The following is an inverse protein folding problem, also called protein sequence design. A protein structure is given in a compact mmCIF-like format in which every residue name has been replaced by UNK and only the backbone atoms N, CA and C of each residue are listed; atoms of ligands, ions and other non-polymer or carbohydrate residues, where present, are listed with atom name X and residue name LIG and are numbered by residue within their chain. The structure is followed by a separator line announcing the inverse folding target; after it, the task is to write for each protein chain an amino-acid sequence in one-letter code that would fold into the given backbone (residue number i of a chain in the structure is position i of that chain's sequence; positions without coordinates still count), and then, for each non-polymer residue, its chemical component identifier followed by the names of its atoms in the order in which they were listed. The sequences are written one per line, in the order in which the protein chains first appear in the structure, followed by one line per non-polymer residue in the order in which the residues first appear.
data_IF_651654273220
#
_entry.id   IF_651654273220
#
_cell.length_a   1.000
_cell.length_b   1.000
_cell.length_c   1.000
_cell.angle_alpha   90.00
_cell.angle_beta   90.00
_cell.angle_gamma   90.00
#
_symmetry.space_group_name_H-M   'P 1'
#
loop_
_entity.id
_entity.type
_entity.pdbx_description
1 polymer ?
#
# COMPACT_ATOMS: atom_id res chain seq x y z
N UNK A 1 57.56 4.39 -25.51
CA UNK A 1 56.62 4.63 -24.34
C UNK A 1 55.19 5.44 -24.69
N UNK A 2 55.42 7.05 -24.93
CA UNK A 2 54.22 7.94 -25.42
C UNK A 2 53.52 7.71 -26.57
N UNK A 3 53.63 6.81 -27.63
CA UNK A 3 52.85 6.56 -29.18
C UNK A 3 51.78 5.33 -28.53
N UNK A 4 52.19 4.38 -27.51
CA UNK A 4 51.43 3.29 -27.24
C UNK A 4 49.88 4.22 -26.42
N UNK A 5 50.43 4.68 -25.55
CA UNK A 5 49.22 5.74 -24.63
C UNK A 5 48.29 6.91 -25.50
N UNK A 6 48.49 6.91 -26.62
CA UNK A 6 47.60 8.00 -27.32
C UNK A 6 47.09 6.90 -28.54
N UNK A 7 47.35 5.74 -28.71
CA UNK A 7 46.41 4.62 -29.67
C UNK A 7 45.60 4.44 -28.83
N UNK A 8 45.42 4.22 -27.57
CA UNK A 8 44.64 3.40 -26.76
C UNK A 8 43.43 4.65 -26.25
N UNK A 9 43.85 6.30 -26.15
CA UNK A 9 42.82 6.84 -25.98
C UNK A 9 41.96 7.40 -27.12
N UNK A 10 42.84 7.12 -28.24
CA UNK A 10 42.21 7.30 -29.83
C UNK A 10 40.74 5.83 -30.14
N UNK A 11 41.22 4.42 -29.50
CA UNK A 11 40.61 3.40 -29.54
C UNK A 11 39.05 3.46 -28.46
N UNK A 12 39.44 3.87 -27.42
CA UNK A 12 38.54 4.47 -26.43
C UNK A 12 37.52 5.30 -26.75
N UNK A 13 37.86 6.83 -27.25
CA UNK A 13 37.26 7.55 -28.00
C UNK A 13 35.96 7.21 -29.19
N UNK A 14 36.65 6.44 -30.01
CA UNK A 14 35.51 5.86 -30.84
C UNK A 14 34.87 4.80 -30.63
N UNK A 15 35.34 4.03 -29.92
CA UNK A 15 34.60 2.64 -28.60
C UNK A 15 33.20 3.61 -28.44
N UNK A 16 33.05 4.56 -27.50
CA UNK A 16 32.10 5.43 -27.03
C UNK A 16 31.71 6.22 -28.05
N UNK A 17 31.79 6.68 -29.07
CA UNK A 17 31.28 7.44 -30.76
C UNK A 17 30.34 5.88 -30.64
N UNK A 18 30.76 5.26 -30.96
CA UNK A 18 30.40 4.01 -31.84
C UNK A 18 29.19 3.42 -30.80
N UNK A 19 29.54 3.28 -29.85
CA UNK A 19 28.43 3.06 -28.52
C UNK A 19 27.24 4.01 -28.68
N UNK A 20 27.49 5.45 -28.42
CA UNK A 20 26.69 6.27 -28.66
C UNK A 20 25.56 6.38 -30.03
N UNK A 21 26.24 6.08 -30.99
CA UNK A 21 25.68 6.04 -32.06
C UNK A 21 24.71 4.40 -32.47
N UNK A 22 25.07 3.42 -31.77
CA UNK A 22 24.32 2.47 -31.37
C UNK A 22 22.82 2.57 -30.70
N UNK A 23 22.63 3.75 -30.32
CA UNK A 23 21.20 3.51 -29.22
C UNK A 23 21.91 3.59 -27.62
N UNK A 24 22.72 3.62 -27.55
CA UNK A 24 23.08 3.88 -26.05
C UNK A 24 23.19 5.48 -25.38
N UNK A 25 22.78 6.43 -26.84
CA UNK A 25 22.37 7.58 -25.69
C UNK A 25 20.97 7.92 -25.41
N UNK A 26 20.28 7.02 -25.39
CA UNK A 26 18.97 6.19 -24.60
C UNK A 26 19.73 5.94 -22.58
N UNK A 27 20.27 4.81 -22.78
CA UNK A 27 20.63 4.50 -21.59
C UNK A 27 21.54 5.75 -21.21
N UNK A 28 22.40 6.52 -21.82
CA UNK A 28 23.25 7.78 -20.95
C UNK A 28 22.13 9.01 -20.47
N UNK A 29 21.02 9.17 -21.15
CA UNK A 29 20.36 10.17 -20.78
C UNK A 29 19.25 9.47 -19.63
N UNK A 30 19.33 8.64 -19.24
CA UNK A 30 18.53 7.63 -18.51
C UNK A 30 19.38 7.63 -16.97
N UNK A 31 20.93 7.58 -17.06
CA UNK A 31 21.79 6.93 -16.16
C UNK A 31 22.04 8.89 -15.59
N UNK A 32 21.49 9.82 -17.08
CA UNK A 32 22.49 11.06 -16.07
C UNK A 32 20.45 11.73 -15.76
N UNK A 33 19.40 11.69 -15.88
CA UNK A 33 18.54 11.63 -15.04
C UNK A 33 18.62 11.28 -14.14
N UNK A 34 18.83 9.37 -13.72
CA UNK A 34 18.68 9.20 -12.26
C UNK A 34 19.86 9.72 -11.93
N UNK A 35 21.14 9.91 -12.24
CA UNK A 35 21.80 10.97 -11.82
C UNK A 35 21.73 12.12 -11.07
N UNK A 36 20.89 12.89 -11.89
CA UNK A 36 20.54 14.75 -11.65
C UNK A 36 19.33 13.78 -10.46
N UNK A 37 18.55 13.17 -10.66
CA UNK A 37 17.22 12.53 -9.47
C UNK A 37 18.12 12.10 -8.12
N UNK A 38 19.32 11.61 -8.75
CA UNK A 38 20.46 11.21 -6.94
C UNK A 38 21.12 12.07 -6.55
N UNK A 39 21.10 13.26 -7.28
CA UNK A 39 22.14 14.63 -6.73
C UNK A 39 20.65 15.02 -6.12
N UNK A 40 19.75 15.69 -6.83
CA UNK A 40 18.28 16.41 -6.16
C UNK A 40 17.96 16.12 -4.62
N UNK A 41 18.20 14.58 -4.60
CA UNK A 41 17.53 13.49 -3.52
C UNK A 41 18.38 13.09 -2.68
N UNK A 42 19.93 13.81 -2.95
CA UNK A 42 21.02 13.83 -2.02
C UNK A 42 21.02 15.41 -1.30
N UNK A 43 20.39 16.26 -2.05
CA UNK A 43 20.08 17.67 -1.33
C UNK A 43 19.25 17.53 -0.01
N UNK A 44 17.87 16.60 -0.31
CA UNK A 44 17.21 16.94 0.90
C UNK A 44 17.74 15.82 2.00
N UNK A 45 18.07 14.91 2.11
CA UNK A 45 18.85 14.42 3.28
C UNK A 45 17.92 13.11 3.85
N UNK A 46 16.89 13.24 2.46
CA UNK A 46 15.66 12.26 3.27
C UNK A 46 16.28 10.60 3.67
N UNK A 47 17.50 10.31 2.74
CA UNK A 47 18.12 8.78 3.31
C UNK A 47 18.76 8.73 4.20
N UNK A 48 19.31 9.46 5.21
CA UNK A 48 19.51 9.49 6.42
C UNK A 48 18.56 9.66 7.44
N UNK A 49 17.29 9.50 7.41
CA UNK A 49 16.38 8.97 8.43
C UNK A 49 16.31 8.40 9.45
N UNK A 50 16.17 7.34 8.72
CA UNK A 50 16.51 5.72 8.71
C UNK A 50 17.85 5.34 10.13
N UNK A 51 18.37 5.98 10.15
CA UNK A 51 19.65 5.63 11.23
C UNK A 51 19.19 6.27 12.48
N UNK A 52 19.09 5.49 13.78
CA UNK A 52 18.92 5.62 14.79
C UNK A 52 19.39 6.45 15.52
N UNK A 53 19.57 7.88 15.04
CA UNK A 53 20.42 8.99 15.87
C UNK A 53 20.53 9.66 17.40
N UNK A 54 20.07 8.55 17.65
CA UNK A 54 19.79 8.78 19.41
C UNK A 54 18.99 10.27 20.17
N UNK A 55 18.44 10.60 19.20
CA UNK A 55 17.20 11.52 20.21
C UNK A 55 15.87 12.02 19.42
N UNK A 56 15.49 11.07 18.07
CA UNK A 56 14.41 11.92 17.14
C UNK A 56 13.77 10.27 16.83
N UNK A 57 12.34 10.46 16.23
CA UNK A 57 11.59 9.48 15.71
C UNK A 57 12.39 8.85 14.19
N UNK A 58 11.98 7.74 14.14
CA UNK A 58 12.44 7.40 12.60
C UNK A 58 10.96 7.88 11.73
N UNK A 59 11.34 8.39 10.36
CA UNK A 59 10.01 8.52 9.56
C UNK A 59 9.25 7.77 9.71
N UNK A 60 9.39 6.20 9.84
CA UNK A 60 8.48 5.09 9.65
C UNK A 60 7.67 5.15 10.60
N UNK A 61 7.93 5.64 11.83
CA UNK A 61 7.17 5.80 13.69
C UNK A 61 5.93 6.66 12.90
N UNK A 62 6.89 8.11 12.61
CA UNK A 62 5.32 9.10 12.30
C UNK A 62 4.30 8.91 11.27
N UNK A 63 4.48 8.16 10.35
CA UNK A 63 3.93 7.56 9.27
C UNK A 63 3.01 6.64 9.75
N UNK A 64 3.49 5.69 11.21
CA UNK A 64 2.54 4.88 11.67
C UNK A 64 1.55 5.56 12.51
N UNK A 65 2.27 6.43 13.21
CA UNK A 65 1.26 6.91 14.33
C UNK A 65 0.31 7.70 13.20
N UNK A 66 0.54 8.54 12.12
CA UNK A 66 -0.56 9.10 11.26
C UNK A 66 -1.52 8.32 11.13
N UNK A 67 -1.29 6.94 10.47
CA UNK A 67 -2.08 6.00 9.94
C UNK A 67 -3.01 5.69 10.84
N UNK A 68 -2.70 5.61 12.11
CA UNK A 68 -3.18 5.03 13.29
C UNK A 68 -4.44 5.85 13.68
N UNK A 69 -4.10 7.22 13.87
CA UNK A 69 -4.72 8.68 13.83
C UNK A 69 -5.80 8.70 12.84
N UNK A 70 -5.39 8.10 11.17
CA UNK A 70 -6.76 7.84 10.77
C UNK A 70 -7.62 6.99 10.68
N UNK A 71 -7.40 5.55 10.99
CA UNK A 71 -8.14 5.00 11.16
C UNK A 71 -8.73 5.24 12.50
N UNK A 72 -8.43 5.92 13.85
CA UNK A 72 -9.01 6.13 14.68
C UNK A 72 -10.50 6.86 14.71
N UNK A 73 -10.20 8.10 13.43
CA UNK A 73 -10.72 8.75 12.87
C UNK A 73 -12.38 7.96 12.45
N UNK A 74 -11.61 6.97 11.54
CA UNK A 74 -12.58 6.56 11.06
C UNK A 74 -13.63 5.65 11.83
N UNK A 75 -13.13 4.82 12.64
CA UNK A 75 -13.41 3.93 13.57
C UNK A 75 -14.31 5.18 14.44
N UNK A 76 -14.30 6.19 15.25
CA UNK A 76 -14.95 7.22 15.79
C UNK A 76 -16.16 7.51 14.95
N UNK A 77 -16.14 7.56 13.67
CA UNK A 77 -17.27 8.26 12.63
C UNK A 77 -18.52 7.17 12.80
N UNK A 78 -17.87 5.83 12.56
CA UNK A 78 -18.52 4.87 12.64
C UNK A 78 -19.06 4.25 13.97
N UNK A 79 -18.44 4.70 15.20
CA UNK A 79 -19.14 4.67 16.45
C UNK A 79 -20.07 6.02 17.09
N UNK A 80 -19.97 7.07 15.96
CA UNK A 80 -20.74 7.78 16.33
C UNK A 80 -22.81 7.90 15.54
N UNK A 81 -22.21 6.66 14.70
CA UNK A 81 -23.50 6.61 14.37
C UNK A 81 -24.39 5.16 14.28
N UNK A 82 -25.51 5.10 15.03
CA UNK A 82 -26.45 3.56 14.64
C UNK A 82 -26.76 3.59 13.17
N UNK A 83 -25.87 2.36 12.51
CA UNK A 83 -26.57 2.03 11.07
C UNK A 83 -27.23 0.60 11.06
N UNK A 84 -27.38 0.26 9.42
CA UNK A 84 -27.64 -0.91 9.47
C UNK A 84 -26.93 -1.56 8.12
N UNK A 85 -26.20 -0.37 7.47
CA UNK A 85 -25.27 -0.35 6.50
C UNK A 85 -24.23 -0.02 6.16
N UNK A 86 -23.08 0.17 6.11
CA UNK A 86 -22.20 1.05 5.58
C UNK A 86 -21.59 1.24 4.46
N UNK A 87 -21.67 2.27 3.67
CA UNK A 87 -20.82 2.57 2.38
C UNK A 87 -19.39 3.17 2.65
N UNK A 88 -18.31 3.13 2.08
CA UNK A 88 -17.35 3.79 2.16
C UNK A 88 -16.93 4.11 0.51
N UNK A 89 -16.74 5.27 0.19
CA UNK A 89 -16.23 5.59 -1.03
C UNK A 89 -14.40 6.78 -1.06
N UNK A 90 -14.11 6.40 -2.42
CA UNK A 90 -12.65 6.99 -2.40
C UNK A 90 -11.66 6.93 -1.30
N UNK A 91 -10.55 7.38 -1.95
CA UNK A 91 -9.41 7.02 -1.16
C UNK A 91 -8.20 8.52 -0.76
N UNK A 92 -7.45 7.90 0.37
CA UNK A 92 -6.93 8.57 0.93
C UNK A 92 -5.66 9.26 -0.03
N UNK A 93 -4.71 10.25 0.03
CA UNK A 93 -3.21 10.49 -0.99
C UNK A 93 -2.59 9.18 -0.11
N UNK A 94 -1.35 8.83 -1.59
CA UNK A 94 -0.28 7.54 -1.33
C UNK A 94 0.63 8.53 -0.63
N UNK A 95 1.38 7.73 0.17
CA UNK A 95 2.61 8.24 1.07
C UNK A 95 3.72 9.15 0.34
N UNK A 96 4.18 8.40 -1.09
CA UNK A 96 5.10 8.96 -1.48
C UNK A 96 4.44 10.46 -2.35
N UNK A 97 3.55 11.17 -1.98
CA UNK A 97 2.79 12.35 -2.50
C UNK A 97 3.30 12.98 -1.69
N UNK A 98 2.37 12.34 0.05
CA UNK A 98 2.77 13.30 1.17
C UNK A 98 4.20 13.58 1.37
N UNK A 99 5.14 12.63 1.23
CA UNK A 99 6.21 12.88 1.86
C UNK A 99 6.76 13.59 0.18
N UNK A 100 6.69 14.03 -0.62
CA UNK A 100 7.06 14.76 -1.82
C UNK A 100 6.53 15.81 -1.41
N UNK A 101 5.46 16.31 -0.82
CA UNK A 101 4.64 17.55 -0.50
C UNK A 101 5.76 18.12 0.56
N UNK A 102 5.87 17.23 1.46
CA UNK A 102 6.52 17.39 2.77
C UNK A 102 8.06 18.24 2.30
N UNK A 103 8.80 16.94 1.68
CA UNK A 103 10.43 17.08 1.73
C UNK A 103 10.63 18.82 0.57
N UNK A 104 9.59 19.08 -0.40
CA UNK A 104 9.95 20.24 -0.64
C UNK A 104 9.81 21.65 -0.03
N UNK A 105 8.70 20.90 0.59
CA UNK A 105 8.07 22.51 1.78
C UNK A 105 9.31 22.53 3.28
N UNK A 106 9.48 21.55 3.90
CA UNK A 106 10.68 21.39 5.09
C UNK A 106 12.08 22.23 4.12
N UNK A 107 12.62 21.93 2.76
CA UNK A 107 13.81 21.93 2.45
C UNK A 107 13.66 23.59 1.60
N UNK A 108 12.87 24.03 1.47
CA UNK A 108 12.34 25.15 0.68
C UNK A 108 11.81 26.03 1.65
N UNK A 109 11.80 26.01 2.99
CA UNK A 109 11.26 27.01 3.92
C UNK A 109 12.44 28.49 3.85
N UNK A 110 12.06 29.55 3.51
CA UNK A 110 12.70 30.82 3.35
C UNK A 110 13.22 31.22 4.62
N UNK A 111 12.96 30.58 5.75
CA UNK A 111 13.45 31.24 6.93
C UNK A 111 14.07 30.30 7.68
N UNK A 112 13.88 29.12 7.65
CA UNK A 112 14.56 27.98 8.84
C UNK A 112 14.33 26.39 7.71
N UNK A 113 15.52 26.50 6.36
CA UNK A 113 15.56 25.47 5.71
C UNK A 113 16.21 23.87 6.69
N UNK A 114 15.66 22.77 6.64
CA UNK A 114 15.62 21.98 7.56
C UNK A 114 16.01 20.73 6.47
N UNK A 115 16.66 20.04 7.02
CA UNK A 115 16.95 18.62 6.22
C UNK A 115 16.09 17.31 6.82
N UNK A 116 15.75 16.80 5.76
CA UNK A 116 14.51 15.54 5.98
C UNK A 116 14.94 14.82 6.25
N UNK A 117 16.43 14.49 7.03
CA UNK A 117 16.90 13.16 7.74
C UNK A 117 16.44 13.31 8.98
N UNK A 118 16.14 13.58 9.71
CA UNK A 118 15.84 14.25 11.30
C UNK A 118 14.41 14.36 11.34
N UNK A 119 13.63 13.31 11.91
CA UNK A 119 12.06 13.88 12.22
C UNK A 119 11.86 14.51 13.32
N UNK A 120 12.41 15.77 13.72
CA UNK A 120 12.19 16.39 15.44
C UNK A 120 10.51 17.02 15.51
N UNK A 121 10.40 16.54 16.68
CA UNK A 121 8.75 16.81 17.17
C UNK A 121 8.34 18.19 16.39
N UNK A 122 8.34 19.42 15.71
CA UNK A 122 8.32 20.10 14.70
C UNK A 122 8.19 19.37 13.71
N UNK A 123 8.81 18.84 12.93
CA UNK A 123 8.84 18.27 11.89
C UNK A 123 7.68 17.28 11.74
N UNK A 124 7.44 16.30 12.51
CA UNK A 124 6.67 15.60 12.68
C UNK A 124 5.41 16.53 12.85
N UNK A 125 5.19 17.51 13.27
CA UNK A 125 3.62 18.19 12.79
C UNK A 125 3.48 18.90 11.72
N UNK A 126 4.49 18.88 10.77
CA UNK A 126 4.40 19.39 9.35
C UNK A 126 3.90 18.25 8.55
N UNK A 127 4.50 17.41 8.71
CA UNK A 127 4.21 16.31 8.37
C UNK A 127 2.45 15.90 8.27
N UNK A 128 2.23 15.62 9.67
CA UNK A 128 0.90 15.53 9.71
C UNK A 128 -0.22 16.45 9.73
N UNK A 129 0.53 18.15 10.02
CA UNK A 129 -0.23 18.87 9.04
C UNK A 129 -0.61 18.72 7.61
N UNK A 130 0.20 18.52 6.84
CA UNK A 130 0.41 17.97 5.48
C UNK A 130 -0.69 16.91 4.89
N UNK A 131 -0.90 15.80 5.87
CA UNK A 131 -1.90 14.80 5.62
C UNK A 131 -2.96 14.84 5.55
N UNK A 132 -3.08 15.55 7.02
CA UNK A 132 -4.72 15.94 7.45
C UNK A 132 -5.17 17.27 5.72
N UNK A 133 -3.98 18.17 5.76
CA UNK A 133 -4.78 19.23 4.37
C UNK A 133 -4.71 18.30 2.75
N UNK A 134 -3.76 17.19 2.90
CA UNK A 134 -4.30 16.62 1.71
C UNK A 134 -5.32 15.73 1.31
N UNK A 135 -5.83 14.93 2.94
CA UNK A 135 -7.36 13.94 3.26
C UNK A 135 -8.03 14.61 3.73
N UNK A 136 -9.18 14.06 3.19
CA UNK A 136 -10.73 14.83 3.82
C UNK A 136 -11.55 13.72 3.92
N UNK A 137 -12.34 13.33 5.36
CA UNK A 137 -13.08 12.03 6.02
C UNK A 137 -14.16 12.85 5.57
N UNK A 138 -15.24 12.56 4.89
CA UNK A 138 -16.32 12.86 5.01
C UNK A 138 -17.53 11.89 5.30
N UNK A 139 -18.80 12.59 5.94
CA UNK A 139 -19.74 11.56 6.27
C UNK A 139 -21.48 11.75 6.39
N UNK A 140 -22.07 10.85 5.91
CA UNK A 140 -23.30 11.46 5.88
C UNK A 140 -24.19 10.20 5.89
N UNK A 141 -25.55 10.63 6.88
CA UNK A 141 -26.80 9.59 6.34
C UNK A 141 -27.57 9.31 5.78
N UNK A 142 -28.13 8.60 5.61
CA UNK A 142 -29.82 8.45 4.82
C UNK A 142 -30.36 7.34 5.00
N UNK A 143 -31.92 7.23 5.71
CA UNK A 143 -32.56 6.68 6.18
C UNK A 143 -33.58 6.27 4.88
N UNK A 144 -34.12 4.87 5.20
CA UNK A 144 -34.98 4.23 4.18
C UNK A 144 -36.52 3.41 4.72
N UNK A 145 -37.51 3.89 4.40
CA UNK A 145 -38.43 2.92 5.71
C UNK A 145 -38.77 1.57 4.41
N UNK A 146 -38.35 0.32 4.49
CA UNK A 146 -39.00 -1.20 4.38
C UNK A 146 -39.83 -1.77 4.75
N UNK A 147 -40.95 -1.76 4.04
CA UNK A 147 -42.13 -2.13 4.25
C UNK A 147 -41.97 -4.11 3.85
N UNK A 148 -42.57 -4.79 4.78
CA UNK A 148 -42.47 -6.17 4.42
C UNK A 148 -43.83 -6.62 4.93
N UNK A 149 -44.13 -7.38 4.44
CA UNK A 149 -46.05 -7.87 4.44
C UNK A 149 -45.34 -9.31 5.12
N UNK A 150 -45.87 -9.76 5.92
CA UNK A 150 -45.69 -11.28 6.99
C UNK A 150 -47.01 -11.50 6.73
N UNK A 151 -47.47 -12.50 5.96
CA UNK A 151 -48.69 -12.92 5.45
C UNK A 151 -48.55 -14.62 6.89
N UNK A 152 -49.85 -14.54 7.90
CA UNK A 152 -50.21 -15.87 8.65
C UNK A 152 -51.59 -16.10 8.41
N UNK A 153 -51.48 -18.13 8.43
CA UNK A 153 -52.56 -18.52 8.11
C UNK A 153 -53.15 -18.25 9.59
N UNK A 154 -54.55 -17.54 9.94
CA UNK A 154 -55.54 -17.80 11.05
C UNK A 154 -56.09 -19.35 12.02
N UNK A 155 -55.71 -20.28 10.56
CA UNK A 155 -55.71 -21.69 11.45
C UNK A 155 -57.37 -22.08 10.62
N UNK A 156 -57.76 -21.51 10.07
CA UNK A 156 -59.42 -21.30 9.35
C UNK A 156 -59.30 -21.30 7.94
N UNK A 157 -58.08 -21.21 7.36
CA UNK A 157 -57.70 -20.79 5.39
C UNK A 157 -57.74 -19.43 5.37
N UNK A 158 -57.86 -18.86 6.58
CA UNK A 158 -57.62 -17.12 5.76
C UNK A 158 -56.38 -16.64 6.20
N UNK A 159 -55.65 -15.92 5.08
CA UNK A 159 -54.37 -15.09 5.12
C UNK A 159 -54.32 -14.07 5.62
N UNK A 160 -53.96 -13.53 6.63
CA UNK A 160 -53.88 -12.22 7.37
C UNK A 160 -52.86 -11.72 6.82
N UNK A 161 -52.67 -10.64 6.66
CA UNK A 161 -51.42 -10.03 6.04
C UNK A 161 -50.87 -9.02 6.66
N UNK A 162 -50.10 -8.61 7.46
CA UNK A 162 -49.35 -7.83 8.66
C UNK A 162 -48.64 -7.19 7.97
N UNK A 163 -48.63 -6.09 7.59
CA UNK A 163 -47.39 -4.67 7.69
C UNK A 163 -46.46 -4.51 8.13
N UNK A 164 -45.11 -4.64 8.20
CA UNK A 164 -44.26 -3.98 9.27
C UNK A 164 -43.27 -3.39 8.92
N UNK A 165 -43.09 -2.11 8.82
CA UNK A 165 -42.15 -1.23 8.22
C UNK A 165 -41.08 -0.70 9.08
N UNK A 166 -39.68 -1.31 8.49
CA UNK A 166 -38.97 -1.05 9.63
C UNK A 166 -38.27 0.06 8.77
N UNK A 167 -37.31 0.75 9.32
CA UNK A 167 -36.49 1.82 9.19
C UNK A 167 -34.89 1.40 8.95
N UNK A 168 -34.69 1.47 7.54
CA UNK A 168 -33.10 1.35 7.58
C UNK A 168 -31.95 2.27 7.74
N UNK A 169 -31.23 2.45 8.12
CA UNK A 169 -30.10 3.73 7.92
C UNK A 169 -28.93 3.03 7.44
N UNK A 170 -28.52 4.04 6.60
CA UNK A 170 -27.48 3.59 5.97
C UNK A 170 -26.00 5.15 6.25
N UNK A 171 -25.19 4.69 6.36
CA UNK A 171 -24.24 5.51 7.10
C UNK A 171 -22.85 5.06 5.54
N UNK A 172 -23.15 6.74 4.80
CA UNK A 172 -22.13 6.85 4.13
C UNK A 172 -20.54 7.49 4.24
N UNK A 173 -19.70 7.06 4.32
CA UNK A 173 -18.28 7.78 4.63
C UNK A 173 -17.82 7.83 3.07
N UNK A 174 -17.26 9.45 2.99
CA UNK A 174 -16.44 9.67 1.31
C UNK A 174 -15.17 10.03 1.90
N UNK A 175 -14.42 9.46 1.50
CA UNK A 175 -13.04 10.10 1.27
C UNK A 175 -12.31 10.38 0.61
N UNK A 176 -11.75 11.34 0.65
CA UNK A 176 -10.96 12.46 -0.81
C UNK A 176 -9.54 12.65 -0.07
N UNK A 177 -9.03 13.20 -1.64
CA UNK A 177 -7.82 13.68 -1.22
C UNK A 177 -7.00 14.96 -2.28
N UNK A 178 -6.07 15.74 -2.25
CA UNK A 178 -5.48 16.64 -3.09
C UNK A 178 -4.25 15.69 -3.26
N UNK A 179 -4.03 15.71 -4.87
CA UNK A 179 -2.86 15.24 -5.17
C UNK A 179 -1.82 16.08 -4.51
N UNK A 180 -0.48 15.64 -4.69
CA UNK A 180 0.77 16.19 -4.71
C UNK A 180 0.85 17.61 -5.50
N UNK A 181 0.39 17.75 -7.12
CA UNK A 181 -0.02 19.59 -7.89
C UNK A 181 -1.02 20.19 -6.99
N UNK A 182 -2.04 19.57 -6.58
CA UNK A 182 -2.69 20.34 -6.24
C UNK A 182 -2.52 21.04 -4.53
N UNK A 183 -1.62 20.64 -3.71
CA UNK A 183 -0.98 21.30 -2.68
C UNK A 183 0.43 21.84 -3.46
N UNK A 184 1.18 21.25 -4.03
CA UNK A 184 1.94 22.46 -4.52
C UNK A 184 1.31 23.94 -4.63
N UNK A 185 0.53 24.08 -5.67
CA UNK A 185 -0.43 25.19 -5.91
C UNK A 185 -1.13 26.13 -4.95
N UNK A 186 -1.26 25.18 -3.95
CA UNK A 186 -2.25 25.51 -2.42
C UNK A 186 -1.35 26.45 -1.76
N UNK A 187 0.24 25.95 -1.56
CA UNK A 187 1.46 25.97 -0.67
C UNK A 187 2.31 27.31 -1.59
N UNK A 188 2.05 27.64 -2.47
CA UNK A 188 2.72 28.69 -3.77
C UNK A 188 3.97 28.09 -3.57
N UNK A 189 3.92 26.86 -4.64
CA UNK A 189 5.63 26.25 -4.84
C UNK A 189 6.05 26.76 -6.07
N UNK A 190 6.96 27.55 -6.00
CA UNK A 190 8.00 27.98 -7.67
C UNK A 190 8.09 27.32 -8.30
N UNK A 191 8.62 27.71 -9.68
CA UNK A 191 9.12 27.03 -10.78
C UNK A 191 10.03 25.95 -10.36
N UNK A 192 11.22 26.11 -9.39
CA UNK A 192 12.62 25.11 -8.71
C UNK A 192 11.73 23.90 -7.75
N UNK A 193 10.86 24.49 -6.98
CA UNK A 193 10.05 23.43 -5.89
C UNK A 193 9.21 22.71 -7.00
N UNK A 194 8.27 23.10 -7.91
CA UNK A 194 7.92 22.08 -8.88
C UNK A 194 8.74 21.09 -9.53
N UNK A 195 10.14 21.88 -10.25
CA UNK A 195 10.49 20.80 -10.74
C UNK A 195 11.04 19.76 -10.00
N UNK A 196 11.29 19.92 -8.22
CA UNK A 196 11.89 19.12 -7.45
C UNK A 196 10.40 18.36 -6.96
N UNK A 197 9.36 18.83 -6.74
CA UNK A 197 8.57 17.45 -6.65
C UNK A 197 8.44 17.06 -7.84
N UNK A 198 8.10 17.08 -9.13
CA UNK A 198 8.13 16.26 -10.23
C UNK A 198 9.29 15.18 -10.23
N UNK A 199 10.68 15.37 -10.13
CA UNK A 199 12.02 14.73 -9.85
C UNK A 199 11.21 13.70 -8.68
N UNK A 200 10.76 13.92 -7.77
CA UNK A 200 10.22 13.02 -5.73
C UNK A 200 8.82 11.97 -6.82
N UNK A 201 8.73 12.43 -7.88
CA UNK A 201 7.21 11.29 -8.23
C UNK A 201 7.06 10.42 -9.48
N UNK A 202 8.53 10.83 -10.00
CA UNK A 202 8.56 9.68 -11.04
C UNK A 202 8.67 8.28 -10.92
N UNK A 203 8.33 7.50 -12.08
CA UNK A 203 8.13 5.70 -11.60
C UNK A 203 9.55 5.40 -11.33
N UNK A 204 10.52 5.76 -11.18
CA UNK A 204 11.71 5.40 -10.67
C UNK A 204 12.10 6.05 -9.75
N UNK A 205 11.04 6.19 -8.61
CA UNK A 205 11.22 7.04 -7.18
C UNK A 205 10.66 6.08 -6.30
N UNK A 206 9.86 4.85 -6.67
CA UNK A 206 8.93 3.96 -5.55
C UNK A 206 10.26 3.61 -4.73
N UNK A 207 11.32 2.46 -5.50
CA UNK A 207 11.92 2.02 -4.55
C UNK A 207 13.07 2.96 -3.93
N UNK A 208 12.80 4.03 -4.03
CA UNK A 208 13.45 5.02 -2.68
C UNK A 208 12.85 5.47 -1.21
N UNK A 209 11.10 5.94 -2.14
CA UNK A 209 10.05 5.58 -0.87
C UNK A 209 10.19 4.98 -0.18
N UNK A 210 10.44 3.71 -0.73
CA UNK A 210 10.26 2.23 0.38
C UNK A 210 11.36 2.39 1.32
N UNK A 211 12.78 2.40 0.56
CA UNK A 211 13.47 2.62 1.84
C UNK A 211 13.58 3.70 3.45
N UNK A 212 12.86 4.67 2.26
CA UNK A 212 12.65 5.87 3.46
C UNK A 212 11.84 5.97 4.31
N UNK A 213 10.10 4.95 4.05
CA UNK A 213 9.11 4.53 4.42
C UNK A 213 9.46 3.40 5.47
N UNK A 214 10.28 2.68 5.01
CA UNK A 214 10.18 1.65 5.52
C UNK A 214 11.38 1.19 6.15
N UNK A 215 12.53 2.46 5.91
CA UNK A 215 13.70 1.75 6.59
C UNK A 215 15.21 0.83 6.14
N UNK A 216 14.89 0.04 5.11
CA UNK A 216 15.58 -1.31 4.25
C UNK A 216 16.39 -0.98 3.56
N UNK A 217 17.66 -0.69 3.16
CA UNK A 217 18.70 -1.41 2.23
C UNK A 217 18.41 -2.97 2.46
N UNK A 218 17.52 -3.78 1.35
CA UNK A 218 17.50 -5.18 0.89
C UNK A 218 17.40 -5.57 2.44
N UNK A 219 16.32 -5.82 3.23
CA UNK A 219 15.80 -7.28 4.07
C UNK A 219 14.43 -7.92 3.72
N UNK A 220 14.51 -8.59 4.37
CA UNK A 220 13.20 -9.74 4.03
C UNK A 220 11.67 -9.58 4.20
N UNK A 221 11.69 -8.61 4.53
CA UNK A 221 10.22 -7.99 5.21
C UNK A 221 9.63 -6.15 4.36
N UNK A 222 10.05 -6.19 3.13
CA UNK A 222 9.76 -5.01 2.62
C UNK A 222 8.33 -5.04 2.33
N UNK A 223 7.64 -6.15 1.90
CA UNK A 223 6.51 -6.52 1.72
C UNK A 223 5.07 -6.09 2.95
N UNK A 224 5.74 -6.58 3.64
CA UNK A 224 4.88 -6.73 5.11
C UNK A 224 4.39 -4.79 5.57
N UNK A 225 5.85 -4.28 5.31
CA UNK A 225 5.74 -3.10 5.92
C UNK A 225 4.54 -2.20 4.35
N UNK A 226 4.67 -2.59 3.31
CA UNK A 226 3.91 -2.22 2.67
C UNK A 226 2.67 -2.58 2.44
N UNK A 227 2.11 -3.71 2.91
CA UNK A 227 0.86 -4.20 3.51
C UNK A 227 0.26 -3.33 4.40
N UNK A 228 0.99 -3.37 5.39
CA UNK A 228 0.77 -2.36 6.40
C UNK A 228 0.50 -0.88 6.73
N UNK A 229 0.79 -0.35 5.15
CA UNK A 229 0.69 1.26 4.95
C UNK A 229 -0.77 1.33 4.53
N UNK A 230 -1.86 -0.08 3.90
CA UNK A 230 -2.71 -0.46 3.29
C UNK A 230 -3.97 -0.47 4.21
N UNK A 231 -3.83 -1.21 5.45
CA UNK A 231 -4.57 -1.01 6.31
C UNK A 231 -5.16 0.30 6.50
N UNK A 232 -7.11 0.05 6.66
CA UNK A 232 -7.78 0.97 6.81
C UNK A 232 -8.34 1.05 5.34
N UNK A 233 -7.58 0.98 4.37
CA UNK A 233 -8.28 1.34 2.94
C UNK A 233 -9.39 0.34 2.77
N UNK A 234 -10.46 0.78 1.70
CA UNK A 234 -11.33 0.29 1.66
C UNK A 234 -12.13 0.11 -0.11
N UNK A 235 -12.65 -0.69 -0.14
CA UNK A 235 -13.28 -0.55 -1.65
C UNK A 235 -12.36 -1.26 -2.54
N UNK A 236 -11.13 -1.31 -2.29
CA UNK A 236 -9.56 -2.34 -3.30
C UNK A 236 -9.72 -2.00 -4.64
N UNK A 237 -10.51 -0.39 -4.80
CA UNK A 237 -9.97 0.04 -6.12
C UNK A 237 -8.97 0.15 -6.78
N UNK A 238 -7.99 0.43 -6.31
CA UNK A 238 -6.70 0.78 -6.15
C UNK A 238 -5.73 -0.16 -6.55
N UNK A 239 -6.18 -1.59 -6.14
CA UNK A 239 -5.91 -2.84 -6.64
C UNK A 239 -6.22 -3.46 -7.79
N UNK A 240 -7.23 -3.53 -7.60
CA UNK A 240 -7.94 -4.34 -8.91
C UNK A 240 -7.76 -3.36 -10.16
N UNK A 241 -7.75 -2.00 -10.17
CA UNK A 241 -7.74 -1.10 -11.47
C UNK A 241 -6.40 -1.19 -11.31
N UNK A 242 -5.39 -0.97 -10.72
CA UNK A 242 -3.55 -1.55 -11.06
C UNK A 242 -3.78 -3.11 -12.12
N UNK A 243 -4.31 -3.69 -11.58
CA UNK A 243 -4.26 -5.05 -12.03
C UNK A 243 -4.75 -5.38 -13.14
N UNK A 244 -5.67 -4.00 -14.05
CA UNK A 244 -6.56 -3.98 -15.33
C UNK A 244 -7.55 -4.48 -14.99
N UNK A 245 -8.94 -4.50 -13.95
CA UNK A 245 -10.23 -4.54 -13.88
C UNK A 245 -10.91 -3.27 -14.06
N UNK A 246 -11.96 -3.30 -15.15
CA UNK A 246 -12.53 -1.78 -15.24
C UNK A 246 -13.70 -1.61 -14.05
N UNK A 247 -13.95 -2.74 -13.07
CA UNK A 247 -15.24 -2.89 -11.86
C UNK A 247 -14.95 -3.46 -11.08
N UNK A 248 -15.19 -3.46 -9.84
CA UNK A 248 -14.91 -4.43 -8.47
C UNK A 248 -15.00 -5.66 -8.71
N UNK A 249 -13.83 -6.40 -8.30
CA UNK A 249 -13.80 -7.48 -8.35
C UNK A 249 -13.05 -8.57 -6.65
N UNK A 250 -13.10 -9.57 -6.71
CA UNK A 250 -12.86 -9.88 -5.38
C UNK A 250 -11.07 -9.72 -5.54
N UNK A 251 -10.29 -9.06 -4.71
CA UNK A 251 -9.65 -8.29 -4.50
C UNK A 251 -8.26 -8.67 -3.44
N UNK A 252 -8.30 -9.63 -3.15
CA UNK A 252 -7.17 -10.40 -2.66
C UNK A 252 -5.68 -10.77 -2.69
N UNK A 253 -6.27 -11.20 -3.70
CA UNK A 253 -4.74 -11.67 -4.43
C UNK A 253 -4.24 -10.08 -5.48
N UNK A 254 -5.39 -9.23 -5.75
CA UNK A 254 -4.48 -8.13 -6.35
C UNK A 254 -4.07 -7.43 -5.70
N UNK A 255 -4.40 -7.19 -4.12
CA UNK A 255 -3.69 -6.58 -3.17
C UNK A 255 -2.39 -7.10 -2.49
N UNK A 256 -2.24 -8.09 -2.56
CA UNK A 256 -1.25 -8.94 -2.43
C UNK A 256 0.24 -8.59 -3.70
N UNK A 257 -0.55 -8.80 -4.85
CA UNK A 257 0.67 -8.46 -6.18
C UNK A 257 0.43 -6.98 -6.06
N UNK A 258 -0.35 -6.31 -5.97
CA UNK A 258 0.06 -4.74 -5.57
C UNK A 258 1.37 -4.70 -4.85
N UNK A 259 1.00 -5.07 -3.84
CA UNK A 259 2.48 -5.32 -2.64
C UNK A 259 3.66 -5.63 -3.45
N UNK A 260 3.87 -6.45 -4.18
CA UNK A 260 4.56 -6.94 -4.24
C UNK A 260 5.11 -5.96 -5.45
N UNK A 261 4.36 -5.79 -6.20
CA UNK A 261 4.44 -4.84 -7.27
C UNK A 261 5.50 -3.73 -6.50
N UNK A 262 5.08 -2.84 -5.53
CA UNK A 262 5.94 -1.64 -4.39
C UNK A 262 6.89 -2.33 -4.08
N UNK A 263 7.60 -3.55 -4.37
CA UNK A 263 8.81 -3.52 -3.92
C UNK A 263 9.70 -3.95 -5.14
N UNK A 264 9.21 -4.19 -6.21
CA UNK A 264 9.70 -4.71 -7.28
C UNK A 264 9.88 -5.91 -7.27
N UNK A 265 8.86 -6.75 -6.64
CA UNK A 265 9.39 -8.40 -6.73
C UNK A 265 8.46 -8.90 -7.31
N UNK A 266 7.70 -8.14 -8.28
CA UNK A 266 6.99 -8.58 -9.57
C UNK A 266 8.05 -8.76 -10.65
N UNK A 267 9.00 -7.62 -11.39
CA UNK A 267 10.28 -7.55 -11.92
C UNK A 267 11.59 -8.51 -11.36
N UNK A 268 11.56 -8.64 -10.57
CA UNK A 268 12.98 -9.90 -9.76
C UNK A 268 12.29 -11.19 -9.78
N UNK A 269 11.15 -11.67 -10.21
CA UNK A 269 10.18 -12.87 -9.97
C UNK A 269 10.19 -13.41 -8.58
N UNK A 270 10.42 -12.84 -7.72
CA UNK A 270 10.41 -13.21 -5.77
C UNK A 270 9.16 -13.40 -5.82
N UNK A 271 8.04 -12.45 -6.18
CA UNK A 271 6.24 -13.20 -6.16
C UNK A 271 5.47 -12.96 -7.41
N UNK A 272 4.74 -14.20 -7.78
CA UNK A 272 4.58 -13.44 -8.93
C UNK A 272 3.16 -12.34 -9.07
N UNK A 273 3.05 -11.76 -10.04
CA UNK A 273 1.65 -11.14 -9.92
C UNK A 273 0.24 -12.33 -10.40
N UNK A 274 -0.19 -12.14 -9.62
CA UNK A 274 -1.43 -12.83 -9.60
C UNK A 274 -3.14 -12.01 -9.58
N UNK A 275 -4.42 -13.14 -9.20
CA UNK A 275 -5.62 -12.41 -8.68
C UNK A 275 -6.01 -13.60 -8.63
N UNK A 276 -5.96 -14.71 -8.76
CA UNK A 276 -6.65 -16.14 -8.33
C UNK A 276 -5.58 -16.82 -7.31
N UNK A 277 -6.39 -16.46 -5.94
CA UNK A 277 -5.75 -17.31 -4.78
C UNK A 277 -4.91 -19.10 -5.10
N UNK A 278 -5.75 -19.71 -5.73
CA UNK A 278 -5.16 -21.32 -6.57
C UNK A 278 -4.31 -20.28 -7.66
N UNK A 279 -4.07 -20.12 -8.22
CA UNK A 279 -2.90 -19.80 -9.42
C UNK A 279 -1.55 -19.46 -8.56
N UNK A 280 -1.77 -18.19 -7.35
CA UNK A 280 -0.61 -18.48 -6.33
C UNK A 280 -0.09 -19.57 -5.76
N UNK A 281 -0.84 -20.19 -4.90
CA UNK A 281 -0.48 -21.31 -4.64
C UNK A 281 -0.13 -22.66 -5.49
N UNK A 282 -0.52 -22.66 -6.54
CA UNK A 282 0.25 -23.57 -7.72
C UNK A 282 1.51 -22.68 -8.15
N UNK A 283 1.34 -21.56 -8.26
CA UNK A 283 3.17 -21.04 -8.69
C UNK A 283 4.04 -21.40 -7.56
N UNK A 284 3.85 -21.45 -6.18
CA UNK A 284 4.60 -21.77 -5.22
C UNK A 284 5.17 -23.09 -5.17
N UNK A 285 4.15 -23.86 -5.15
CA UNK A 285 4.39 -25.79 -4.87
C UNK A 285 5.11 -25.79 -6.60
N UNK A 286 4.94 -25.14 -7.50
CA UNK A 286 5.66 -25.69 -8.69
C UNK A 286 6.97 -25.25 -8.78
N UNK A 287 7.02 -24.28 -7.98
CA UNK A 287 8.90 -24.06 -7.35
C UNK A 287 9.39 -24.56 -6.13
N UNK A 288 8.70 -25.56 -5.54
CA UNK A 288 9.06 -26.12 -4.12
C UNK A 288 9.13 -25.18 -3.24
N UNK A 289 8.19 -23.78 -3.23
CA UNK A 289 8.12 -22.49 -2.42
C UNK A 289 6.99 -22.62 -0.75
N UNK A 290 6.83 -24.02 -1.25
CA UNK A 290 5.31 -24.50 -0.13
C UNK A 290 5.62 -25.26 1.10
N UNK A 291 5.11 -24.54 2.06
CA UNK A 291 4.97 -25.21 3.24
C UNK A 291 3.46 -24.94 3.71
N UNK A 292 3.25 -26.11 4.83
CA UNK A 292 2.00 -26.35 5.22
C UNK A 292 1.92 -25.60 6.84
N UNK A 293 0.42 -25.42 6.72
CA UNK A 293 -0.28 -24.90 7.73
C UNK A 293 0.71 -25.27 9.38
N UNK A 294 1.33 -26.12 9.89
CA UNK A 294 2.01 -26.41 10.60
C UNK A 294 3.51 -26.15 11.47
N UNK A 295 3.67 -25.14 9.97
CA UNK A 295 5.32 -24.33 10.80
C UNK A 295 4.36 -22.85 11.57
N UNK A 296 5.80 -22.22 11.92
CA UNK A 296 5.55 -20.99 12.25
C UNK A 296 5.71 -20.39 11.16
N UNK A 297 5.15 -19.21 10.43
CA UNK A 297 5.69 -18.48 9.39
C UNK A 297 6.50 -17.50 9.50
N UNK A 298 7.86 -17.26 8.70
CA UNK A 298 8.02 -15.88 8.81
C UNK A 298 7.66 -14.82 8.57
N UNK A 299 7.63 -13.33 8.91
CA UNK A 299 6.99 -11.95 8.26
C UNK A 299 7.57 -12.24 6.68
N UNK A 300 6.21 -11.60 6.01
CA UNK A 300 6.39 -11.82 5.01
C UNK A 300 6.28 -12.99 3.54
N UNK A 301 5.85 -14.14 4.28
CA UNK A 301 5.80 -15.17 3.90
C UNK A 301 4.01 -14.88 3.22
N UNK A 302 3.70 -15.48 2.00
CA UNK A 302 2.14 -15.49 1.53
C UNK A 302 1.74 -16.40 2.07
N UNK A 303 0.95 -16.24 2.98
CA UNK A 303 -0.76 -16.90 3.86
C UNK A 303 -1.87 -17.16 2.81
N UNK A 304 -2.27 -18.42 2.70
CA UNK A 304 -3.43 -19.01 1.87
C UNK A 304 -4.67 -19.27 2.59
N UNK A 305 -5.35 -19.48 2.46
CA UNK A 305 -6.75 -19.89 3.30
C UNK A 305 -7.65 -20.66 2.65
N UNK A 306 -8.26 -21.78 3.27
CA UNK A 306 -9.31 -22.47 2.25
C UNK A 306 -10.32 -22.42 3.54
N UNK A 307 -11.12 -21.68 3.32
CA UNK A 307 -12.36 -21.30 4.04
C UNK A 307 -13.19 -22.61 4.59
N UNK A 308 -13.95 -22.77 5.79
CA UNK A 308 -14.78 -23.18 6.03
C UNK A 308 -16.45 -23.13 5.83
N UNK A 309 -16.81 -22.22 4.86
CA UNK A 309 -18.02 -22.06 4.72
C UNK A 309 -18.99 -23.22 4.42
N UNK A 310 -20.29 -23.30 4.98
CA UNK A 310 -21.19 -24.24 4.36
C UNK A 310 -21.80 -23.89 3.32
N UNK A 311 -21.84 -22.74 2.67
CA UNK A 311 -22.73 -22.58 1.48
C UNK A 311 -21.88 -22.44 0.15
N UNK A 312 -21.80 -21.92 -1.07
CA UNK A 312 -21.03 -22.30 -2.02
C UNK A 312 -19.83 -21.23 -2.36
N UNK A 313 -19.24 -19.67 -1.72
CA UNK A 313 -18.28 -19.33 -1.43
C UNK A 313 -17.36 -19.99 -0.40
N UNK A 314 -16.34 -20.73 -0.48
CA UNK A 314 -15.26 -20.83 0.55
C UNK A 314 -15.46 -22.48 1.07
N UNK A 315 -16.10 -23.36 0.66
CA UNK A 315 -15.82 -24.59 1.89
C UNK A 315 -14.71 -25.51 1.59
N UNK A 316 -13.99 -25.84 2.73
CA UNK A 316 -13.09 -26.52 3.38
C UNK A 316 -12.75 -27.66 2.07
N UNK A 317 -12.30 -27.17 0.76
CA UNK A 317 -12.75 -28.16 -0.31
C UNK A 317 -10.95 -28.25 -0.69
N UNK A 318 -9.95 -28.00 -0.03
CA UNK A 318 -8.23 -27.66 -0.39
C UNK A 318 -7.96 -27.10 -1.38
N UNK A 319 -8.58 -25.86 -1.85
CA UNK A 319 -8.41 -24.62 -2.91
C UNK A 319 -8.23 -23.53 -1.99
N UNK A 320 -7.51 -22.43 -2.56
CA UNK A 320 -7.24 -21.52 -1.66
C UNK A 320 -8.67 -20.67 -1.83
N UNK A 321 -9.23 -20.04 -0.95
CA UNK A 321 -9.92 -19.02 -1.26
C UNK A 321 -9.79 -17.44 -1.04
N UNK A 322 -8.49 -17.46 0.25
CA UNK A 322 -7.88 -16.20 0.18
C UNK A 322 -6.96 -15.83 0.50
N UNK A 323 -5.96 -14.84 0.38
CA UNK A 323 -4.49 -14.56 0.29
C UNK A 323 -4.30 -13.15 1.47
N UNK A 324 -3.52 -13.64 2.34
CA UNK A 324 -2.60 -12.35 2.62
C UNK A 324 -1.37 -12.36 3.22
N UNK A 325 -0.24 -11.54 3.54
CA UNK A 325 0.96 -11.31 4.04
C UNK A 325 1.13 -11.61 5.41
N UNK A 326 2.15 -12.68 5.98
CA UNK A 326 1.95 -12.73 7.16
C UNK A 326 2.96 -11.27 7.79
N UNK A 327 2.38 -10.95 8.63
CA UNK A 327 3.26 -9.61 9.64
C UNK A 327 4.09 -9.95 10.57
N UNK A 328 3.92 -10.74 11.32
CA UNK A 328 4.52 -11.11 12.50
C UNK A 328 3.88 -12.87 13.08
N UNK A 329 4.75 -13.68 13.82
CA UNK A 329 4.20 -14.39 14.95
C UNK A 329 4.93 -13.93 16.45
N UNK A 330 4.08 -14.16 17.47
CA UNK A 330 4.13 -13.48 18.72
C UNK A 330 3.01 -14.23 19.64
N UNK A 331 4.00 -15.06 20.09
CA UNK A 331 2.95 -16.19 21.57
C UNK A 331 2.58 -17.42 20.41
N UNK A 332 2.17 -17.12 19.60
CA UNK A 332 1.98 -19.35 19.22
C UNK A 332 0.63 -18.00 18.32
N UNK A 333 0.72 -16.96 17.99
CA UNK A 333 -0.28 -16.08 17.59
C UNK A 333 0.18 -15.58 16.19
N UNK A 334 -0.28 -15.86 14.96
CA UNK A 334 0.01 -15.16 13.60
C UNK A 334 -0.83 -13.99 13.28
N UNK A 335 0.07 -12.75 12.91
CA UNK A 335 -0.83 -11.85 12.96
C UNK A 335 -0.19 -11.76 11.27
N UNK A 336 -1.38 -11.33 10.27
CA UNK A 336 -1.70 -11.07 9.28
C UNK A 336 -2.41 -9.88 8.48
N UNK A 337 -1.31 -9.19 7.23
CA UNK A 337 -2.68 -7.94 6.76
C UNK A 337 -2.80 -8.63 5.36
N UNK A 338 -4.60 -8.49 5.81
CA UNK A 338 -4.97 -8.62 4.93
C UNK A 338 -6.12 -7.76 3.86
N UNK A 339 -6.32 -7.55 1.87
CA UNK A 339 -7.00 -7.02 1.72
C UNK A 339 -8.19 -7.63 1.38
N UNK A 340 -9.62 -6.95 0.89
CA UNK A 340 -10.72 -7.61 0.90
C UNK A 340 -11.32 -8.71 2.20
N UNK A 341 -10.23 -8.55 2.90
CA UNK A 341 -11.36 -8.61 4.22
C UNK A 341 -12.35 -7.45 4.70
N UNK A 342 -13.60 -8.06 4.50
CA UNK A 342 -14.84 -7.52 4.93
C UNK A 342 -14.78 -5.85 3.75
N UNK A 343 -14.07 -6.32 2.54
CA UNK A 343 -13.85 -4.76 1.49
C UNK A 343 -13.04 -3.71 2.27
N UNK A 344 -12.04 -4.35 2.96
CA UNK A 344 -10.78 -3.14 3.71
C UNK A 344 -10.08 -4.25 3.62
N UNK A 345 -8.36 -3.24 4.11
CA UNK A 345 -7.26 -3.65 4.01
C UNK A 345 -7.30 -3.80 5.97
N UNK A 346 -6.82 -4.90 6.28
CA UNK A 346 -7.07 -4.82 7.70
C UNK A 346 -5.76 -5.94 8.25
N UNK A 347 -5.34 -6.10 9.67
CA UNK A 347 -5.36 -6.72 10.36
C UNK A 347 -5.80 -7.45 11.32
N UNK A 348 -5.94 -9.06 10.55
CA UNK A 348 -6.09 -10.35 11.26
C UNK A 348 -4.98 -11.19 12.30
N UNK A 349 -5.74 -12.27 13.11
CA UNK A 349 -4.66 -12.89 13.82
C UNK A 349 -5.59 -14.26 13.85
N UNK A 350 -4.66 -15.17 13.81
CA UNK A 350 -4.78 -16.45 13.97
C UNK A 350 -3.93 -17.20 14.82
N UNK A 351 -4.17 -18.56 14.99
CA UNK A 351 -3.24 -19.21 15.88
C UNK A 351 -2.18 -19.96 14.79
N UNK A 352 -0.96 -20.43 15.51
CA UNK A 352 -0.39 -21.38 14.59
C UNK A 352 -1.34 -22.94 14.55
N UNK A 353 -0.90 -23.21 13.26
CA UNK A 353 -2.05 -24.71 12.58
C UNK A 353 -3.15 -24.29 12.88
N UNK A 354 -3.82 -23.17 12.79
CA UNK A 354 -5.41 -22.58 12.26
C UNK A 354 -5.95 -23.53 11.70
N UNK A 355 -7.12 -24.26 11.51
CA UNK A 355 -7.29 -25.27 10.45
C UNK A 355 -8.09 -24.61 8.93
N UNK A 356 -8.39 -23.04 9.26
CA UNK A 356 -8.53 -22.50 7.35
C UNK A 356 -7.46 -22.07 6.77
N UNK A 357 -5.79 -22.30 7.46
CA UNK A 357 -4.94 -22.28 6.72
C UNK A 357 -4.50 -22.87 5.61
N UNK A 358 -4.68 -23.14 4.77
CA UNK A 358 -4.34 -23.39 3.32
C UNK A 358 -2.68 -23.99 3.52
N UNK A 359 -2.02 -23.03 3.38
CA UNK A 359 -0.49 -23.17 4.07
C UNK A 359 -0.08 -21.85 3.06
N UNK A 360 1.74 -21.95 3.28
CA UNK A 360 1.90 -20.33 3.06
C UNK A 360 3.14 -20.42 1.94
N UNK A 361 3.30 -19.40 1.22
CA UNK A 361 4.44 -19.21 0.11
C UNK A 361 5.19 -19.12 0.50
N UNK A 362 6.52 -19.62 0.68
CA UNK A 362 8.06 -19.10 1.11
C UNK A 362 8.40 -18.68 0.10
N UNK A 363 8.84 -17.54 0.38
CA UNK A 363 9.39 -16.13 -0.57
C UNK A 363 10.74 -16.49 -0.53
N UNK A 364 11.63 -16.56 -1.75
CA UNK A 364 13.31 -16.20 -1.13
C UNK A 364 13.24 -14.75 -2.46
N UNK A 365 13.77 -14.10 -1.19
CA UNK A 365 13.78 -12.67 -1.34
C UNK A 365 15.31 -12.42 -2.17
#
# INVERSE_FOLDING_TARGET
MAEIKTREKSKGIKALVAAIAAGGWVALIVIVIICLIAAVVACFGIFFSSEDTGSDKPMRTVVQEINQEYQAQLDDIKGSVVYDTLEMSGSRAVWPEVLSVYAVKVTSDPDNPQEVATVTPEKEQILRDIFWAMNTISHSTTTESVTTIIESDDGHGNILEETVTETKTTLHIVVSHKTATEMAAEYGFGERQLEHLDALLEEGTSGMWAAVLYGVYGADDQIVQVALTQVGNVGGEPYWSWYGFGSRVEWCACFVSWCADQCGYIDTGVIPKFTGCVNGVQWFRDRGQWADNAIEPAPGMIIFFDWDNKGHSGPQDGQSDHVGIVWKVEDGIIYTVEGNSGDSCRVNQYPVGYYEILGYGVVAY
#
